data_IF_260854999718
#
_entry.id   IF_260854999718
#
_cell.length_a   1.000
_cell.length_b   1.000
_cell.length_c   1.000
_cell.angle_alpha   90.00
_cell.angle_beta   90.00
_cell.angle_gamma   90.00
#
_symmetry.space_group_name_H-M   'P 1'
#
loop_
_entity.id
_entity.type
_entity.pdbx_description
1 polymer ?
#
# COMPACT_ATOMS: atom_id res chain seq x y z
N UNK A 1 -1.05 -23.15 18.09
CA UNK A 1 -0.50 -22.83 16.36
C UNK A 1 1.18 -22.50 16.24
N UNK A 2 1.55 -21.14 16.37
CA UNK A 2 2.60 -21.20 17.08
C UNK A 2 3.80 -21.98 17.89
N UNK A 3 3.51 -22.08 19.04
CA UNK A 3 4.09 -23.60 19.41
C UNK A 3 4.07 -25.11 18.87
N UNK A 4 3.16 -25.15 18.58
CA UNK A 4 3.06 -26.33 17.75
C UNK A 4 4.06 -26.03 16.39
N UNK A 5 3.99 -25.11 15.65
CA UNK A 5 5.07 -25.18 14.25
C UNK A 5 6.42 -25.17 15.42
N UNK A 6 6.80 -24.59 16.17
CA UNK A 6 7.92 -24.38 16.80
C UNK A 6 8.83 -25.98 17.02
N UNK A 7 7.60 -26.89 17.43
CA UNK A 7 8.07 -27.79 17.91
C UNK A 7 8.38 -28.81 16.67
N UNK A 8 7.51 -28.82 15.08
CA UNK A 8 7.71 -29.53 14.46
C UNK A 8 8.72 -28.89 13.88
N UNK A 9 8.99 -27.95 13.38
CA UNK A 9 10.39 -27.04 12.66
C UNK A 9 11.30 -26.81 13.75
N UNK A 10 11.74 -27.75 14.33
CA UNK A 10 12.39 -27.31 15.51
C UNK A 10 13.08 -26.30 15.50
N UNK A 11 12.56 -25.30 16.46
CA UNK A 11 13.10 -23.85 16.27
C UNK A 11 12.87 -23.45 17.94
N UNK A 12 13.55 -22.74 17.92
CA UNK A 12 13.87 -21.57 19.47
C UNK A 12 12.39 -21.15 19.74
N UNK A 13 11.51 -21.24 20.49
CA UNK A 13 10.04 -20.30 20.82
C UNK A 13 10.26 -19.10 20.74
N UNK A 14 11.27 -18.57 20.98
CA UNK A 14 11.54 -17.22 21.27
C UNK A 14 11.68 -16.40 20.17
N UNK A 15 12.11 -17.21 18.65
CA UNK A 15 12.62 -16.78 17.19
C UNK A 15 11.35 -16.89 16.49
N UNK A 16 10.28 -17.66 16.98
CA UNK A 16 9.03 -17.77 16.11
C UNK A 16 8.08 -17.06 16.72
N UNK A 17 7.41 -16.54 16.26
CA UNK A 17 6.09 -15.42 16.49
C UNK A 17 4.81 -15.48 15.16
N UNK A 18 4.01 -14.78 16.04
CA UNK A 18 2.26 -14.76 15.14
C UNK A 18 2.03 -13.10 15.66
N UNK A 19 1.98 -12.50 14.45
CA UNK A 19 1.00 -11.64 14.45
C UNK A 19 -0.89 -12.08 14.54
N UNK A 20 -1.75 -11.51 15.73
CA UNK A 20 -3.15 -11.62 15.59
C UNK A 20 -3.75 -11.10 14.43
N UNK A 21 -3.21 -10.46 13.69
CA UNK A 21 -4.23 -9.65 12.88
C UNK A 21 -3.81 -10.93 11.34
N UNK A 22 -4.62 -11.54 11.28
CA UNK A 22 -5.16 -12.31 10.31
C UNK A 22 -5.93 -11.84 8.83
N UNK A 23 -5.04 -11.50 7.62
CA UNK A 23 -5.71 -11.14 7.00
C UNK A 23 -6.68 -12.13 5.73
N UNK A 24 -8.13 -12.00 5.35
CA UNK A 24 -8.38 -13.01 4.37
C UNK A 24 -7.73 -12.93 3.38
N UNK A 25 -7.41 -13.84 2.77
CA UNK A 25 -6.58 -14.64 1.39
C UNK A 25 -7.37 -13.96 0.17
N UNK A 26 -6.85 -12.91 -1.00
CA UNK A 26 -7.49 -11.86 -1.99
C UNK A 26 -7.37 -12.87 -3.05
N UNK A 27 -7.14 -14.59 -3.13
CA UNK A 27 -7.48 -15.57 -4.00
C UNK A 27 -8.73 -16.52 -3.43
N UNK A 28 -8.72 -16.28 -1.97
CA UNK A 28 -9.41 -17.35 -1.93
C UNK A 28 -10.57 -16.67 -0.28
N UNK A 29 -11.62 -16.31 -0.71
CA UNK A 29 -12.53 -15.49 0.07
C UNK A 29 -12.89 -16.11 1.57
N UNK A 30 -13.09 -17.57 1.52
CA UNK A 30 -13.41 -18.30 2.74
C UNK A 30 -11.78 -18.79 3.64
N UNK A 31 -10.83 -18.33 3.42
CA UNK A 31 -9.71 -18.39 3.69
C UNK A 31 -9.03 -17.26 4.19
N UNK A 32 -8.08 -17.32 5.24
CA UNK A 32 -7.07 -16.92 6.01
C UNK A 32 -5.45 -16.95 5.81
N UNK A 33 -4.79 -15.78 5.61
CA UNK A 33 -2.87 -15.69 5.89
C UNK A 33 -2.49 -15.63 7.27
N UNK A 34 -2.14 -17.00 7.87
CA UNK A 34 -1.70 -16.82 8.99
C UNK A 34 -0.10 -16.43 8.78
N UNK A 35 0.14 -15.04 9.47
CA UNK A 35 0.98 -14.53 9.03
C UNK A 35 2.10 -15.30 10.07
N UNK A 36 3.58 -15.90 9.60
CA UNK A 36 4.32 -15.97 10.81
C UNK A 36 5.81 -15.39 10.80
N UNK A 37 6.19 -15.06 11.76
CA UNK A 37 7.54 -14.37 12.22
C UNK A 37 8.82 -14.89 12.17
N UNK A 38 9.61 -15.09 11.49
CA UNK A 38 11.12 -15.90 12.00
C UNK A 38 12.16 -14.54 12.49
N UNK A 39 12.65 -14.42 13.69
CA UNK A 39 14.02 -14.00 13.90
C UNK A 39 15.30 -14.33 13.08
N UNK A 40 15.88 -13.53 12.47
CA UNK A 40 17.45 -14.00 12.01
C UNK A 40 17.97 -14.21 13.55
N UNK A 41 19.40 -14.86 13.65
CA UNK A 41 20.64 -14.83 14.12
C UNK A 41 21.64 -14.82 13.76
N UNK A 42 22.85 -14.07 14.26
CA UNK A 42 24.17 -13.70 13.63
C UNK A 42 25.01 -15.62 13.81
N UNK A 43 24.44 -16.02 15.15
CA UNK A 43 24.94 -17.60 15.13
C UNK A 43 24.77 -18.46 14.37
N UNK A 44 26.39 -18.74 13.64
CA UNK A 44 25.96 -19.61 12.79
C UNK A 44 26.10 -21.21 12.45
N UNK A 45 26.07 -21.26 13.86
CA UNK A 45 25.80 -22.45 14.41
C UNK A 45 24.11 -22.96 14.16
N UNK A 46 23.31 -22.53 14.14
CA UNK A 46 21.90 -22.21 14.12
C UNK A 46 20.96 -21.60 13.14
N UNK A 47 20.41 -23.20 12.72
CA UNK A 47 19.90 -22.51 11.51
C UNK A 47 19.05 -21.56 11.12
N UNK A 48 19.06 -21.07 9.72
CA UNK A 48 18.90 -19.46 8.70
C UNK A 48 17.60 -19.82 8.58
N UNK A 49 16.98 -18.61 8.52
CA UNK A 49 15.50 -18.09 8.38
C UNK A 49 15.35 -18.80 6.55
N UNK A 50 16.17 -18.80 6.05
CA UNK A 50 15.75 -19.42 4.60
C UNK A 50 15.56 -21.05 4.96
N UNK A 51 16.38 -21.73 5.62
CA UNK A 51 15.51 -23.19 6.03
C UNK A 51 14.61 -23.07 6.60
N UNK A 52 14.41 -22.39 7.95
CA UNK A 52 12.98 -22.69 8.14
C UNK A 52 12.00 -22.25 7.30
N UNK A 53 11.92 -21.75 6.08
CA UNK A 53 10.84 -21.09 4.93
C UNK A 53 10.66 -22.57 4.27
N UNK A 54 11.89 -22.84 3.95
CA UNK A 54 11.98 -23.79 2.61
C UNK A 54 11.31 -24.97 3.84
N UNK A 55 11.59 -25.71 4.91
CA UNK A 55 11.17 -26.63 5.69
C UNK A 55 9.62 -26.70 6.05
N UNK A 56 9.28 -25.34 6.31
CA UNK A 56 8.13 -25.01 6.49
C UNK A 56 6.82 -25.57 5.13
N UNK A 57 7.50 -24.73 3.78
CA UNK A 57 7.18 -25.03 2.88
C UNK A 57 6.69 -26.41 2.46
N UNK A 58 7.94 -27.32 2.14
CA UNK A 58 7.68 -29.02 1.86
C UNK A 58 7.29 -29.39 2.96
N UNK A 59 6.96 -28.87 4.11
CA UNK A 59 6.22 -29.56 5.18
C UNK A 59 4.50 -29.46 5.34
N UNK A 60 4.09 -28.08 4.78
CA UNK A 60 2.79 -27.81 4.39
C UNK A 60 2.20 -28.43 3.04
N UNK A 61 3.38 -28.60 1.69
CA UNK A 61 3.20 -28.92 0.54
C UNK A 61 2.50 -30.27 0.55
N UNK A 62 3.41 -31.14 1.50
CA UNK A 62 3.40 -32.63 1.41
C UNK A 62 2.80 -32.75 2.87
N UNK A 63 1.77 -32.23 3.37
CA UNK A 63 1.13 -32.37 4.95
C UNK A 63 0.24 -33.58 4.98
N UNK A 64 -0.14 -34.27 4.13
CA UNK A 64 -0.84 -35.14 3.51
C UNK A 64 -0.23 -36.33 3.64
N UNK A 65 1.13 -36.49 4.15
CA UNK A 65 2.67 -37.63 4.43
C UNK A 65 2.99 -37.70 5.63
N UNK A 66 2.88 -36.49 6.68
CA UNK A 66 3.40 -36.01 7.27
C UNK A 66 2.41 -35.61 8.62
N UNK A 67 3.16 -35.59 10.00
CA UNK A 67 2.60 -34.92 11.38
C UNK A 67 1.95 -33.64 10.86
N UNK A 68 1.55 -33.03 10.45
CA UNK A 68 0.92 -31.61 10.35
C UNK A 68 -0.61 -31.88 9.73
N UNK A 69 -0.92 -32.96 8.44
CA UNK A 69 -1.63 -33.66 8.88
C UNK A 69 -3.31 -34.20 9.35
N UNK A 70 -1.98 -34.34 11.13
CA UNK A 70 -2.73 -35.37 11.63
C UNK A 70 -3.20 -34.27 13.20
N UNK A 71 -2.64 -33.49 13.25
CA UNK A 71 -2.29 -32.84 14.29
C UNK A 71 -2.83 -31.20 14.41
N UNK A 72 -3.88 -30.95 15.74
CA UNK A 72 -4.76 -29.46 15.56
C UNK A 72 -4.02 -28.41 16.19
N UNK A 73 -3.46 -27.31 15.37
CA UNK A 73 -4.55 -26.93 14.22
C UNK A 73 -3.72 -26.74 12.80
N UNK A 74 -2.80 -27.90 13.12
CA UNK A 74 -1.76 -27.51 11.66
C UNK A 74 -2.48 -28.54 10.37
N UNK A 75 -3.50 -29.25 10.43
CA UNK A 75 -4.06 -29.77 9.99
C UNK A 75 -5.20 -29.09 8.71
N UNK A 76 -5.17 -27.80 9.24
CA UNK A 76 -6.28 -26.79 8.57
C UNK A 76 -5.43 -25.98 7.81
N UNK A 77 -4.39 -26.28 7.65
CA UNK A 77 -3.22 -25.42 6.37
C UNK A 77 -3.38 -25.80 5.28
N UNK A 78 -3.31 -24.55 4.40
CA UNK A 78 -3.59 -25.39 2.72
C UNK A 78 -2.36 -25.65 2.72
N UNK A 79 -2.16 -27.19 2.16
CA UNK A 79 -1.31 -27.87 1.01
C UNK A 79 -1.33 -27.12 0.04
N UNK A 80 -2.17 -26.48 -0.79
CA UNK A 80 -2.22 -25.85 -1.75
C UNK A 80 -1.15 -24.61 -2.36
N UNK A 81 -1.19 -24.28 -1.22
CA UNK A 81 -0.65 -22.73 -0.75
C UNK A 81 0.57 -22.10 -0.26
N UNK A 82 0.80 -23.61 0.73
CA UNK A 82 2.24 -24.15 0.99
C UNK A 82 2.69 -22.76 2.05
N UNK A 83 3.63 -22.56 2.21
CA UNK A 83 4.85 -21.36 3.00
C UNK A 83 5.14 -20.26 1.73
N UNK A 84 4.97 -19.20 1.61
CA UNK A 84 5.20 -17.84 0.76
C UNK A 84 5.62 -17.07 1.63
N UNK A 85 7.20 -16.70 1.90
CA UNK A 85 7.91 -15.40 2.01
C UNK A 85 6.69 -14.21 1.91
N UNK A 86 6.12 -13.10 2.49
CA UNK A 86 6.16 -12.06 2.41
C UNK A 86 6.50 -10.94 1.40
N UNK A 87 6.00 -10.24 0.38
CA UNK A 87 6.52 -9.32 -0.74
C UNK A 87 7.64 -8.47 0.07
N UNK A 88 8.54 -8.72 -0.47
CA UNK A 88 10.16 -7.68 -0.32
C UNK A 88 9.57 -6.44 -0.72
N UNK A 89 9.31 -5.17 0.17
CA UNK A 89 8.51 -4.27 -0.20
C UNK A 89 9.35 -3.21 -0.88
N UNK A 90 11.01 -3.42 -0.43
CA UNK A 90 11.65 -2.65 -1.28
C UNK A 90 12.02 -2.59 -2.39
N UNK A 91 11.88 -4.57 -3.06
CA UNK A 91 12.10 -4.60 -4.45
C UNK A 91 10.65 -4.37 -5.42
N UNK A 92 9.27 -4.36 -4.49
CA UNK A 92 8.16 -4.05 -5.20
C UNK A 92 8.30 -2.17 -5.33
N UNK A 93 8.54 -1.63 -4.76
CA UNK A 93 8.28 -0.15 -4.64
C UNK A 93 9.35 0.59 -4.75
N UNK A 94 10.40 0.01 -4.86
CA UNK A 94 11.37 1.13 -5.17
C UNK A 94 11.55 2.27 -5.72
N UNK A 95 11.38 1.29 -7.72
CA UNK A 95 10.92 2.14 -8.84
C UNK A 95 10.19 3.22 -8.38
N UNK A 96 8.74 2.84 -7.88
CA UNK A 96 7.38 3.79 -7.34
C UNK A 96 8.11 5.02 -6.59
N UNK A 97 8.84 5.01 -5.70
CA UNK A 97 9.83 5.72 -4.33
C UNK A 97 10.62 6.65 -5.11
N UNK A 98 11.46 5.83 -6.35
CA UNK A 98 12.65 6.55 -7.32
C UNK A 98 11.51 7.48 -8.00
N UNK A 99 10.92 7.30 -8.91
CA UNK A 99 9.89 8.34 -9.89
C UNK A 99 9.09 9.39 -8.61
N UNK A 100 8.86 8.91 -7.57
CA UNK A 100 8.55 10.21 -6.46
C UNK A 100 9.01 11.59 -6.68
N UNK A 101 10.17 10.40 -6.22
CA UNK A 101 11.25 11.40 -5.55
C UNK A 101 11.99 12.03 -7.08
N UNK A 102 11.90 11.73 -7.95
CA UNK A 102 12.35 12.51 -9.15
C UNK A 102 11.15 13.63 -9.53
N UNK A 103 10.35 13.16 -9.66
CA UNK A 103 9.03 14.09 -9.54
C UNK A 103 8.95 15.24 -8.48
N UNK A 104 9.54 14.69 -7.50
CA UNK A 104 10.16 16.18 -6.68
C UNK A 104 10.89 16.94 -7.22
N UNK A 105 11.76 16.45 -6.85
CA UNK A 105 13.35 17.11 -7.85
C UNK A 105 12.83 18.29 -8.92
N UNK A 106 11.60 17.54 -9.42
CA UNK A 106 11.74 18.69 -11.41
C UNK A 106 10.64 19.53 -10.29
N UNK A 107 9.82 19.09 -9.45
CA UNK A 107 8.88 20.35 -8.99
C UNK A 107 9.89 21.63 -8.13
N UNK A 108 10.89 20.89 -7.72
CA UNK A 108 11.65 22.34 -6.92
C UNK A 108 12.10 22.74 -7.62
N UNK A 109 13.06 22.27 -8.82
CA UNK A 109 13.83 23.00 -9.95
C UNK A 109 12.52 23.80 -10.87
N UNK A 110 11.15 23.53 -10.97
CA UNK A 110 10.39 24.46 -11.72
C UNK A 110 9.93 25.31 -10.47
N UNK A 111 10.05 25.58 -9.48
CA UNK A 111 9.67 26.21 -8.41
C UNK A 111 10.67 27.53 -8.40
N UNK A 112 12.12 26.70 -8.05
CA UNK A 112 13.63 27.53 -8.19
C UNK A 112 13.78 28.43 -9.44
N UNK A 113 13.27 27.94 -10.52
CA UNK A 113 13.57 28.76 -12.23
C UNK A 113 12.04 29.90 -11.68
N UNK A 114 10.99 29.99 -11.39
CA UNK A 114 9.58 30.48 -11.37
C UNK A 114 9.73 31.37 -10.08
N UNK A 115 10.42 31.10 -9.21
CA UNK A 115 11.33 32.25 -7.77
C UNK A 115 12.26 33.39 -8.69
N UNK A 116 13.11 32.68 -9.04
CA UNK A 116 14.33 33.33 -9.92
C UNK A 116 13.27 34.45 -10.97
N UNK A 117 13.23 34.15 -12.17
CA UNK A 117 12.20 35.13 -12.76
C UNK A 117 11.68 35.76 -12.74
N UNK A 118 10.41 35.83 -11.30
CA UNK A 118 9.21 36.62 -10.69
C UNK A 118 9.34 36.74 -9.36
N UNK A 119 10.30 36.99 -9.03
CA UNK A 119 10.39 37.70 -7.40
C UNK A 119 9.49 37.82 -6.38
N UNK A 120 8.97 38.25 -7.04
CA UNK A 120 7.39 38.97 -6.36
C UNK A 120 5.90 38.57 -6.71
N UNK A 121 6.26 37.80 -7.54
CA UNK A 121 4.65 36.45 -8.15
C UNK A 121 4.96 35.65 -6.67
N UNK A 122 3.72 34.71 -6.85
CA UNK A 122 3.09 33.52 -5.68
C UNK A 122 3.86 32.82 -6.77
N UNK A 123 5.12 32.43 -6.46
CA UNK A 123 5.33 31.10 -7.63
C UNK A 123 5.36 29.67 -6.79
N UNK A 124 5.06 29.28 -5.46
CA UNK A 124 4.50 28.48 -4.76
C UNK A 124 2.95 27.81 -5.24
N UNK A 125 2.35 28.77 -5.35
CA UNK A 125 0.86 28.35 -6.38
C UNK A 125 1.12 27.54 -7.77
N UNK A 126 2.70 27.17 -8.39
CA UNK A 126 2.76 26.29 -9.33
C UNK A 126 2.87 25.06 -8.92
N UNK A 127 3.75 24.70 -7.63
CA UNK A 127 3.74 23.83 -6.84
C UNK A 127 2.73 23.02 -6.43
N UNK A 128 1.58 24.23 -5.58
CA UNK A 128 0.18 24.04 -5.68
C UNK A 128 -0.45 23.41 -6.31
N UNK A 129 -0.37 23.54 -7.22
CA UNK A 129 -1.24 23.29 -8.44
C UNK A 129 -0.84 21.75 -9.18
N UNK A 130 -0.11 21.44 -9.39
CA UNK A 130 1.03 19.99 -9.36
C UNK A 130 0.24 18.83 -8.24
N UNK A 131 0.55 19.50 -7.05
CA UNK A 131 0.07 18.81 -5.78
C UNK A 131 -1.38 18.44 -5.67
N UNK A 132 -2.16 19.42 -6.37
CA UNK A 132 -3.26 18.94 -6.23
C UNK A 132 -4.02 18.01 -7.44
N UNK A 133 -3.46 17.96 -8.30
CA UNK A 133 -3.61 17.55 -9.82
C UNK A 133 -2.95 15.57 -9.14
N UNK A 134 -1.85 16.02 -8.79
CA UNK A 134 -1.65 14.69 -8.49
C UNK A 134 -2.06 14.19 -7.36
N UNK A 135 -3.13 15.07 -6.04
CA UNK A 135 -3.88 13.88 -5.15
C UNK A 135 -5.30 13.77 -5.89
N UNK A 136 -5.50 14.56 -6.81
CA UNK A 136 -6.55 14.09 -7.81
C UNK A 136 -6.54 12.83 -8.64
N UNK A 137 -5.42 12.60 -9.08
CA UNK A 137 -4.99 11.29 -9.65
C UNK A 137 -4.82 10.10 -9.10
N UNK A 138 -4.09 10.59 -7.63
CA UNK A 138 -4.35 9.44 -6.72
C UNK A 138 -5.37 8.83 -6.81
N UNK A 139 -6.44 9.58 -6.02
CA UNK A 139 -7.72 9.28 -5.29
C UNK A 139 -8.19 8.36 -6.37
N UNK A 140 -8.34 9.04 -8.03
CA UNK A 140 -8.95 8.00 -8.88
C UNK A 140 -8.54 7.02 -9.24
N UNK A 141 -6.80 6.95 -8.94
CA UNK A 141 -6.38 5.92 -9.45
C UNK A 141 -6.84 4.42 -7.93
N UNK A 142 -6.91 4.98 -7.10
CA UNK A 142 -7.31 4.65 -5.87
C UNK A 142 -8.94 3.82 -5.63
N UNK A 143 -9.75 4.26 -6.29
CA UNK A 143 -10.80 4.28 -6.49
C UNK A 143 -11.00 3.08 -8.07
N UNK A 144 -10.59 3.41 -9.41
CA UNK A 144 -10.23 2.51 -10.20
C UNK A 144 -9.61 1.03 -9.85
N UNK A 145 -8.70 1.03 -9.10
CA UNK A 145 -7.95 -0.05 -9.16
C UNK A 145 -8.18 -0.79 -7.72
N UNK A 146 -7.98 -0.13 -6.67
CA UNK A 146 -7.42 -0.99 -5.49
C UNK A 146 -8.73 -1.03 -4.25
N UNK A 147 -9.72 0.05 -4.37
CA UNK A 147 -10.93 0.15 -3.89
C UNK A 147 -11.93 -1.14 -3.98
N UNK A 148 -11.57 -1.53 -5.60
CA UNK A 148 -12.67 -2.63 -6.07
C UNK A 148 -12.52 -3.79 -5.19
N UNK A 149 -11.45 -4.09 -4.69
CA UNK A 149 -10.94 -5.11 -4.15
C UNK A 149 -11.43 -5.24 -2.79
N UNK A 150 -11.83 -4.40 -2.35
CA UNK A 150 -12.28 -4.26 -1.14
C UNK A 150 -13.86 -3.49 -0.75
N UNK A 151 -15.09 -4.87 -0.73
CA UNK A 151 -15.65 -3.80 -0.75
C UNK A 151 -16.36 -2.86 -0.04
N UNK A 152 -15.45 -2.92 1.10
CA UNK A 152 -16.29 -2.03 2.35
C UNK A 152 -16.06 -0.76 2.10
N UNK A 153 -14.71 -0.72 0.93
CA UNK A 153 -14.40 0.48 0.97
C UNK A 153 -14.42 1.37 -0.43
N UNK A 154 -14.87 0.60 -1.23
CA UNK A 154 -15.55 0.88 -2.45
C UNK A 154 -16.37 1.84 -2.81
N UNK A 155 -17.38 1.73 -2.14
CA UNK A 155 -18.72 2.86 -2.30
C UNK A 155 -18.32 4.22 -1.67
N UNK A 156 -17.97 4.17 -0.64
CA UNK A 156 -17.16 5.44 0.46
C UNK A 156 -16.12 6.34 -0.90
N UNK A 157 -15.08 5.40 -1.34
CA UNK A 157 -13.65 5.75 -2.06
C UNK A 157 -15.00 6.83 -3.37
N UNK A 158 -15.97 6.17 -4.19
CA UNK A 158 -16.41 7.01 -4.85
C UNK A 158 -17.43 8.42 -4.04
N UNK A 159 -18.18 8.36 -3.11
CA UNK A 159 -18.61 9.67 -2.25
C UNK A 159 -17.48 10.89 -2.48
N UNK A 160 -16.11 10.06 -1.85
CA UNK A 160 -15.03 10.76 -1.37
C UNK A 160 -14.56 11.58 -2.46
N UNK A 161 -14.21 10.74 -3.89
CA UNK A 161 -14.12 11.72 -4.97
C UNK A 161 -14.84 12.58 -5.68
N UNK A 162 -16.31 12.07 -5.94
CA UNK A 162 -17.24 12.73 -6.74
C UNK A 162 -17.62 13.95 -5.94
N UNK A 163 -18.17 13.88 -4.47
CA UNK A 163 -18.70 15.05 -4.00
C UNK A 163 -17.49 16.13 -3.43
N UNK A 164 -16.53 16.21 -3.19
CA UNK A 164 -15.50 16.85 -3.07
C UNK A 164 -15.41 18.26 -4.54
N UNK A 165 -15.23 17.32 -5.98
CA UNK A 165 -14.98 17.75 -6.91
C UNK A 165 -16.47 18.51 -7.03
N UNK A 166 -16.96 18.09 -7.23
CA UNK A 166 -18.55 18.53 -7.65
C UNK A 166 -18.72 19.77 -6.69
N UNK A 167 -18.64 19.37 -5.43
CA UNK A 167 -18.91 21.45 -4.77
C UNK A 167 -17.95 22.22 -5.37
N UNK A 168 -16.30 21.37 -5.20
CA UNK A 168 -15.35 22.57 -4.92
C UNK A 168 -15.69 23.21 -6.65
N UNK A 169 -15.69 22.73 -7.77
CA UNK A 169 -16.30 23.16 -9.06
C UNK A 169 -17.63 23.98 -8.96
N UNK A 170 -18.71 23.85 -8.75
CA UNK A 170 -19.85 24.59 -8.44
C UNK A 170 -19.45 25.80 -7.79
N UNK A 171 -18.49 25.43 -6.50
CA UNK A 171 -18.24 27.34 -6.28
C UNK A 171 -17.74 28.15 -7.15
N UNK A 172 -16.33 27.30 -7.61
CA UNK A 172 -15.36 27.93 -8.02
C UNK A 172 -16.11 28.57 -9.49
N UNK A 173 -17.02 28.08 -10.28
CA UNK A 173 -17.65 28.47 -10.88
C UNK A 173 -18.95 29.55 -10.83
N UNK A 174 -19.10 29.23 -9.33
CA UNK A 174 -19.96 30.86 -8.72
C UNK A 174 -19.47 31.78 -8.71
N UNK A 175 -18.27 31.74 -8.07
CA UNK A 175 -17.26 32.84 -8.08
C UNK A 175 -16.80 33.49 -9.20
N UNK A 176 -16.62 32.49 -9.81
CA UNK A 176 -16.21 33.07 -11.61
C UNK A 176 -17.13 33.95 -12.12
N UNK A 177 -18.23 33.59 -12.53
CA UNK A 177 -19.66 34.35 -12.72
C UNK A 177 -20.22 35.53 -12.16
N UNK A 178 -19.79 35.79 -10.39
CA UNK A 178 -20.23 36.73 -9.75
C UNK A 178 -18.75 37.75 -10.51
N UNK A 179 -17.55 37.62 -10.25
CA UNK A 179 -16.68 38.29 -10.80
C UNK A 179 -16.38 38.76 -11.78
N UNK A 180 -17.04 38.06 -12.68
CA UNK A 180 -17.59 38.59 -14.47
C UNK A 180 -18.30 39.30 -14.65
N UNK A 181 -19.43 39.42 -13.55
CA UNK A 181 -20.58 39.99 -13.68
C UNK A 181 -20.41 41.45 -13.28
N UNK A 182 -19.75 41.49 -11.84
CA UNK A 182 -19.84 42.54 -11.01
C UNK A 182 -18.70 43.15 -11.14
N UNK A 183 -17.10 42.87 -11.70
CA UNK A 183 -16.01 43.45 -11.36
C UNK A 183 -15.26 43.72 -12.95
N UNK A 184 -15.51 44.93 -13.26
CA UNK A 184 -14.83 45.22 -14.39
C UNK A 184 -13.43 45.08 -14.77
N UNK A 185 -12.53 45.49 -13.67
CA UNK A 185 -11.01 45.05 -13.89
C UNK A 185 -11.10 43.57 -13.81
N UNK A 186 -11.93 42.63 -13.50
CA UNK A 186 -11.39 41.01 -13.70
C UNK A 186 -11.97 40.68 -15.02
N UNK A 187 -12.91 41.47 -16.08
CA UNK A 187 -13.08 41.19 -17.10
C UNK A 187 -11.95 41.68 -17.69
N UNK A 188 -11.04 42.86 -17.85
CA UNK A 188 -10.09 43.12 -18.60
C UNK A 188 -8.76 42.00 -18.29
N UNK A 189 -8.70 41.22 -17.55
CA UNK A 189 -7.97 39.85 -17.12
C UNK A 189 -8.27 38.87 -18.27
N UNK A 190 -9.07 38.19 -18.73
CA UNK A 190 -10.02 37.03 -19.87
C UNK A 190 -10.12 37.82 -20.45
#
# INVERSE_FOLDING_TARGET
MVSKLAELIPIDPSRITTSRRNQPDPNAPDQILFPVTFKATEDLSLRTVQQFIDDLDDLISHKAYNSFSQEYPTSYLDETYGFSPAANLWQTYKFKLIGLLVGLLILSIIYFIARRKYPEGHNFVVVKLALILADLSLDMAFVLSSARNVPQIHMPSIVFLIVPIAFNSALAFSVLMTELSKNAKFQEWF
#
